data_IF_687177883934
#
_entry.id   IF_687177883934
#
_cell.length_a   1.000
_cell.length_b   1.000
_cell.length_c   1.000
_cell.angle_alpha   90.00
_cell.angle_beta   90.00
_cell.angle_gamma   90.00
#
_symmetry.space_group_name_H-M   'P 1'
#
loop_
_entity.id
_entity.type
_entity.pdbx_description
1 polymer ?
#
# COMPACT_ATOMS: atom_id res chain seq x y z
N UNK A 1 -50.14 11.77 12.09
CA UNK A 1 -48.65 11.69 12.72
C UNK A 1 -48.25 9.95 12.57
N UNK A 2 -48.69 9.28 12.82
CA UNK A 2 -48.09 7.89 13.07
C UNK A 2 -47.32 7.48 11.34
N UNK A 3 -47.59 8.03 10.59
CA UNK A 3 -47.26 7.95 9.15
C UNK A 3 -45.99 8.12 8.88
N UNK A 4 -45.37 9.36 9.51
CA UNK A 4 -44.80 10.27 9.40
C UNK A 4 -43.80 9.57 10.13
N UNK A 5 -43.69 9.33 11.46
CA UNK A 5 -42.54 8.60 12.21
C UNK A 5 -42.36 7.14 11.60
N UNK A 6 -43.07 6.45 10.58
CA UNK A 6 -42.39 5.52 10.49
C UNK A 6 -41.49 5.93 9.15
N UNK A 7 -41.85 6.49 8.48
CA UNK A 7 -41.30 6.72 7.09
C UNK A 7 -39.78 7.48 7.79
N UNK A 8 -40.02 7.91 8.71
CA UNK A 8 -38.13 8.60 9.55
C UNK A 8 -37.44 7.48 10.06
N UNK A 9 -38.39 6.75 10.85
CA UNK A 9 -37.49 5.53 11.23
C UNK A 9 -36.67 4.21 10.32
N UNK A 10 -37.35 4.49 9.01
CA UNK A 10 -37.31 3.51 7.97
C UNK A 10 -36.03 4.38 7.31
N UNK A 11 -35.87 5.71 7.18
CA UNK A 11 -35.12 6.52 6.58
C UNK A 11 -33.88 6.28 7.22
N UNK A 12 -34.03 6.60 8.66
CA UNK A 12 -32.22 6.27 9.79
C UNK A 12 -32.25 4.91 9.84
N UNK A 13 -32.83 3.80 9.42
CA UNK A 13 -32.63 2.51 9.71
C UNK A 13 -31.18 2.19 8.25
N UNK A 14 -32.41 2.47 6.80
CA UNK A 14 -31.18 2.85 5.49
C UNK A 14 -30.31 3.29 5.74
N UNK A 15 -30.02 4.37 6.24
CA UNK A 15 -28.83 5.22 6.55
C UNK A 15 -27.64 4.62 7.33
N UNK A 16 -28.05 3.99 8.29
CA UNK A 16 -27.24 3.32 9.28
C UNK A 16 -26.43 2.01 8.85
N UNK A 17 -27.62 1.43 7.89
CA UNK A 17 -26.87 0.21 6.47
C UNK A 17 -26.08 0.86 5.90
N UNK A 18 -26.18 1.53 5.29
CA UNK A 18 -25.04 2.40 4.12
C UNK A 18 -24.08 2.62 4.83
N UNK A 19 -24.00 2.80 6.11
CA UNK A 19 -22.74 3.61 6.77
C UNK A 19 -21.96 2.25 7.08
N UNK A 20 -22.37 1.26 7.38
CA UNK A 20 -21.87 -0.18 7.71
C UNK A 20 -21.22 -0.33 6.63
N UNK A 21 -21.24 -0.62 5.56
CA UNK A 21 -20.76 -0.67 4.08
C UNK A 21 -19.61 -0.60 3.69
N UNK A 22 -19.36 0.28 4.25
CA UNK A 22 -18.09 1.61 3.70
C UNK A 22 -16.59 0.94 4.32
N UNK A 23 -16.61 0.13 5.59
CA UNK A 23 -15.54 -0.36 6.40
C UNK A 23 -14.75 -1.74 5.67
N UNK A 24 -15.15 -2.36 4.44
CA UNK A 24 -15.00 -3.44 3.84
C UNK A 24 -13.61 -3.22 3.01
N UNK A 25 -13.68 -1.90 2.57
CA UNK A 25 -12.83 -1.92 1.28
C UNK A 25 -10.92 -1.92 1.91
N UNK A 26 -10.76 -0.88 3.07
CA UNK A 26 -9.59 -0.79 3.33
C UNK A 26 -8.62 -2.44 3.10
N UNK A 27 -9.37 -3.56 3.94
CA UNK A 27 -8.59 -4.80 4.32
C UNK A 27 -8.26 -5.59 3.22
N UNK A 28 -8.48 -5.22 2.14
CA UNK A 28 -8.66 -6.13 0.66
C UNK A 28 -7.25 -6.10 0.10
N UNK A 29 -6.48 -4.57 0.51
CA UNK A 29 -6.05 -4.26 -0.37
C UNK A 29 -4.10 -4.97 -0.46
N UNK A 30 -3.92 -5.31 1.28
CA UNK A 30 -2.72 -5.88 1.60
C UNK A 30 -2.71 -7.79 1.38
N UNK A 31 -4.49 -8.12 1.52
CA UNK A 31 -4.27 -9.42 1.14
C UNK A 31 -3.71 -10.03 -0.15
N UNK A 32 -3.40 -9.35 -1.03
CA UNK A 32 -2.75 -9.70 -2.30
C UNK A 32 -1.09 -9.90 -2.56
N UNK A 33 -0.54 -9.99 -0.79
CA UNK A 33 0.68 -9.67 -0.84
C UNK A 33 1.48 -10.52 -0.10
N UNK A 34 2.34 -11.47 0.05
CA UNK A 34 2.57 -12.35 1.14
C UNK A 34 3.64 -11.10 2.28
N UNK A 35 3.06 -10.56 2.97
CA UNK A 35 3.63 -10.11 3.89
C UNK A 35 4.81 -10.43 4.45
N UNK A 36 5.00 -12.06 4.57
CA UNK A 36 5.81 -12.66 5.17
C UNK A 36 7.43 -13.05 4.60
N UNK A 37 7.48 -12.71 3.23
CA UNK A 37 8.43 -12.56 2.00
C UNK A 37 8.41 -11.29 1.85
N UNK A 38 9.95 -10.95 1.99
CA UNK A 38 10.55 -9.94 1.36
C UNK A 38 11.74 -10.02 0.21
N UNK A 39 11.69 -9.23 -0.41
CA UNK A 39 12.58 -9.24 -2.14
C UNK A 39 12.90 -7.91 -2.21
N UNK A 40 14.44 -7.60 -2.08
CA UNK A 40 15.02 -6.59 -2.51
C UNK A 40 16.28 -6.64 -3.39
N UNK A 41 16.20 -5.54 -4.41
CA UNK A 41 16.99 -5.48 -5.86
C UNK A 41 17.73 -3.96 -5.91
N UNK A 42 18.70 -3.81 -6.51
CA UNK A 42 19.29 -2.81 -7.46
C UNK A 42 18.31 -2.70 -8.53
N UNK A 43 17.75 -1.37 -8.22
CA UNK A 43 16.84 -1.28 -9.72
C UNK A 43 16.55 0.19 -10.65
N UNK A 44 16.33 0.26 -11.37
CA UNK A 44 16.67 2.06 -12.62
C UNK A 44 15.01 2.34 -12.06
N UNK A 45 14.46 3.27 -11.86
CA UNK A 45 13.15 4.24 -11.68
C UNK A 45 12.95 4.26 -13.40
N UNK A 46 11.82 3.85 -13.92
CA UNK A 46 11.48 4.34 -15.26
C UNK A 46 10.41 5.27 -15.27
N UNK A 47 9.53 5.04 -13.84
CA UNK A 47 8.46 5.89 -13.87
C UNK A 47 7.72 5.92 -12.43
N UNK A 48 7.62 7.38 -12.32
CA UNK A 48 6.91 7.65 -10.75
C UNK A 48 5.96 8.47 -11.10
N UNK A 49 4.66 7.42 -10.67
CA UNK A 49 3.43 8.20 -10.59
C UNK A 49 2.35 8.56 -9.35
N UNK A 50 2.67 10.13 -8.74
CA UNK A 50 2.48 10.64 -7.74
C UNK A 50 0.96 10.86 -7.51
N UNK A 51 0.21 9.91 -7.21
CA UNK A 51 -1.09 9.73 -7.34
C UNK A 51 -1.74 9.23 -6.33
N UNK A 52 -3.15 9.92 -5.44
CA UNK A 52 -3.95 9.41 -4.65
C UNK A 52 -4.55 8.49 -5.20
N UNK A 53 -5.11 7.65 -4.64
CA UNK A 53 -4.95 7.35 -2.82
C UNK A 53 -3.42 6.90 -2.57
N UNK A 54 -2.80 6.22 -4.12
CA UNK A 54 -1.64 5.53 -3.73
C UNK A 54 -0.83 5.50 -4.80
N UNK A 55 0.49 6.20 -4.90
CA UNK A 55 1.12 5.91 -5.53
C UNK A 55 1.84 5.02 -6.10
N UNK A 56 2.13 4.58 -7.30
CA UNK A 56 2.70 3.85 -8.11
C UNK A 56 4.56 3.61 -8.73
N UNK A 57 5.12 3.13 -8.84
CA UNK A 57 6.19 3.33 -9.17
C UNK A 57 6.39 1.92 -9.93
N UNK A 58 7.02 2.09 -11.25
CA UNK A 58 7.58 1.52 -12.39
C UNK A 58 9.12 1.52 -12.13
N UNK A 59 10.22 0.17 -12.06
CA UNK A 59 11.39 -0.15 -12.14
C UNK A 59 11.74 -1.28 -12.53
N UNK A 60 12.66 -0.95 -13.34
CA UNK A 60 13.65 -1.93 -14.27
C UNK A 60 15.32 -2.70 -13.62
N UNK A 61 14.86 -3.87 -13.61
CA UNK A 61 15.47 -5.25 -11.93
C UNK A 61 15.72 -5.58 -12.77
N UNK A 62 17.10 -6.68 -12.62
CA UNK A 62 17.86 -7.77 -13.20
C UNK A 62 17.08 -9.21 -12.97
N UNK A 63 16.64 -9.34 -13.88
CA UNK A 63 15.76 -11.07 -13.29
C UNK A 63 16.75 -12.31 -13.10
N UNK A 64 16.19 -13.08 -12.78
CA UNK A 64 16.55 -14.13 -11.96
C UNK A 64 17.25 -15.19 -13.82
N UNK A 65 17.03 -14.54 -14.42
CA UNK A 65 18.46 -14.72 -16.00
C UNK A 65 19.24 -14.20 -16.58
N UNK A 66 19.02 -13.15 -15.63
CA UNK A 66 19.79 -12.21 -15.82
C UNK A 66 19.45 -10.65 -17.02
N UNK A 67 18.28 -11.38 -17.79
CA UNK A 67 17.67 -10.05 -18.47
C UNK A 67 17.30 -9.13 -17.60
N UNK A 68 16.86 -7.66 -18.18
CA UNK A 68 15.92 -6.95 -17.37
C UNK A 68 15.04 -7.15 -17.69
N UNK A 69 14.17 -6.57 -16.13
CA UNK A 69 12.83 -7.13 -15.99
C UNK A 69 11.89 -5.61 -15.57
N UNK A 70 10.59 -5.52 -15.73
CA UNK A 70 9.95 -4.34 -15.32
C UNK A 70 9.12 -4.82 -14.21
N UNK A 71 9.39 -4.43 -13.08
CA UNK A 71 8.27 -4.63 -12.02
C UNK A 71 7.80 -2.94 -11.47
N UNK A 72 6.32 -3.42 -11.11
CA UNK A 72 5.71 -2.33 -10.24
C UNK A 72 5.75 -2.15 -9.36
N UNK A 73 5.72 -1.59 -7.88
CA UNK A 73 5.79 -1.18 -6.97
C UNK A 73 4.78 -0.26 -6.39
N UNK A 74 3.63 -0.38 -5.60
CA UNK A 74 2.27 0.23 -4.81
C UNK A 74 1.85 -0.16 -3.74
N UNK A 75 1.55 0.94 -3.29
CA UNK A 75 1.31 0.84 -2.04
C UNK A 75 1.26 2.46 -1.19
N UNK A 76 2.19 2.72 -0.70
CA UNK A 76 2.33 4.02 -0.27
C UNK A 76 1.81 5.17 -0.82
N UNK A 77 0.71 5.76 0.05
CA UNK A 77 0.46 7.65 -0.42
C UNK A 77 1.49 8.86 -0.23
N UNK A 78 0.94 9.89 -1.50
CA UNK A 78 1.63 10.38 -1.37
C UNK A 78 2.04 11.18 -0.15
N UNK A 79 0.96 11.37 0.70
CA UNK A 79 1.28 12.22 1.76
C UNK A 79 2.41 11.21 2.82
N UNK A 80 2.56 9.93 2.85
CA UNK A 80 3.65 9.50 3.25
C UNK A 80 5.22 9.86 2.62
N UNK A 81 5.63 10.06 1.66
CA UNK A 81 6.42 10.44 1.30
C UNK A 81 7.36 11.77 1.64
N UNK A 82 5.42 12.27 1.60
CA UNK A 82 6.02 14.04 1.90
C UNK A 82 5.80 14.33 3.63
N UNK A 83 5.63 13.20 4.11
CA UNK A 83 6.21 13.53 5.82
C UNK A 83 7.63 13.20 5.97
N UNK A 84 8.46 12.00 5.07
CA UNK A 84 9.51 11.18 5.27
C UNK A 84 10.50 12.40 4.51
N UNK A 85 10.20 13.48 4.02
CA UNK A 85 10.69 14.82 3.36
C UNK A 85 11.05 14.56 1.76
N UNK A 86 10.65 13.49 1.33
CA UNK A 86 10.16 13.81 0.07
C UNK A 86 9.51 14.20 -1.08
N UNK A 87 10.17 14.55 -2.25
CA UNK A 87 9.22 15.11 -3.22
C UNK A 87 8.92 14.83 -4.53
N UNK A 88 7.96 15.25 -5.35
CA UNK A 88 8.09 14.13 -6.47
C UNK A 88 9.56 14.50 -7.36
N UNK A 89 10.01 15.55 -7.32
CA UNK A 89 11.33 16.31 -8.03
C UNK A 89 12.76 15.29 -7.70
N UNK A 90 12.05 14.18 -6.27
CA UNK A 90 13.64 13.56 -5.79
C UNK A 90 13.99 12.04 -6.95
N UNK A 91 12.36 11.98 -7.45
CA UNK A 91 12.43 10.87 -8.13
C UNK A 91 12.39 11.02 -9.45
N UNK A 92 13.73 10.84 -10.02
CA UNK A 92 14.23 10.80 -11.37
C UNK A 92 14.32 9.76 -12.27
N UNK A 93 13.54 9.92 -13.46
CA UNK A 93 13.96 8.41 -14.43
C UNK A 93 15.32 8.03 -14.47
N UNK A 94 15.54 6.89 -14.56
CA UNK A 94 16.99 6.88 -14.61
C UNK A 94 18.23 6.77 -13.42
N UNK A 95 17.10 7.17 -12.22
CA UNK A 95 17.57 6.69 -10.91
C UNK A 95 18.04 5.40 -10.56
N UNK A 96 19.23 5.09 -10.17
CA UNK A 96 19.69 3.62 -9.52
C UNK A 96 19.60 3.64 -8.12
N UNK A 97 18.75 2.92 -7.25
CA UNK A 97 18.21 2.95 -6.20
C UNK A 97 18.01 1.67 -6.04
N UNK A 98 17.87 1.35 -4.51
CA UNK A 98 17.62 0.06 -4.12
C UNK A 98 16.66 -0.14 -3.46
N UNK A 99 15.05 -1.50 -4.16
CA UNK A 99 14.16 -1.32 -3.61
C UNK A 99 13.62 -2.41 -2.74
N UNK A 100 12.81 -2.38 -1.73
CA UNK A 100 12.25 -3.45 -1.13
C UNK A 100 10.62 -3.73 -0.91
N UNK A 101 10.00 -5.02 -1.10
CA UNK A 101 8.70 -5.08 -1.44
C UNK A 101 8.16 -6.26 -1.05
N UNK A 102 6.76 -6.71 -0.46
CA UNK A 102 6.62 -7.77 -0.53
C UNK A 102 6.09 -8.33 -1.44
N UNK A 103 6.37 -8.98 -2.20
CA UNK A 103 5.73 -9.70 -3.49
C UNK A 103 4.29 -10.36 -3.45
N UNK A 104 3.84 -10.01 -4.55
CA UNK A 104 2.37 -10.05 -5.03
C UNK A 104 2.01 -12.31 -4.44
N UNK A 105 1.06 -12.37 -4.08
CA UNK A 105 1.16 -13.73 -3.68
C UNK A 105 0.66 -14.48 -5.05
N UNK A 106 -0.09 -14.00 -6.36
CA UNK A 106 -0.32 -14.37 -7.71
C UNK A 106 0.60 -14.60 -8.21
N UNK A 107 1.94 -14.12 -8.26
CA UNK A 107 2.85 -14.26 -8.87
C UNK A 107 3.64 -13.57 -9.93
N UNK A 108 2.55 -12.22 -10.19
CA UNK A 108 2.93 -11.02 -10.71
C UNK A 108 4.45 -10.22 -10.08
N UNK A 109 5.05 -9.63 -10.88
CA UNK A 109 6.15 -9.33 -10.93
C UNK A 109 5.78 -8.05 -10.00
N UNK A 110 6.39 -7.98 -9.31
CA UNK A 110 6.66 -6.64 -8.46
C UNK A 110 5.65 -6.62 -6.74
N UNK A 111 5.26 -5.57 -6.39
CA UNK A 111 4.04 -6.28 -5.14
C UNK A 111 4.30 -4.77 -4.46
N UNK A 112 3.92 -4.85 -2.96
CA UNK A 112 3.73 -3.61 -1.82
C UNK A 112 5.35 -3.27 -1.56
N UNK A 113 5.55 -1.85 -1.96
CA UNK A 113 6.37 -1.34 -1.60
C UNK A 113 6.50 -1.27 -0.19
N UNK A 114 7.94 -1.29 0.42
CA UNK A 114 8.23 -1.26 1.89
C UNK A 114 8.84 -0.48 2.24
N UNK A 115 10.19 -0.22 1.25
CA UNK A 115 11.68 0.77 1.65
C UNK A 115 12.04 1.05 -0.20
N UNK A 116 12.16 2.33 0.18
CA UNK A 116 13.37 2.66 -0.88
C UNK A 116 14.29 3.37 -0.62
N UNK A 117 15.67 2.49 -1.25
CA UNK A 117 17.33 3.60 -0.28
C UNK A 117 17.63 4.36 -1.99
N UNK A 118 17.93 5.68 -1.44
CA UNK A 118 18.69 6.20 -2.45
C UNK A 118 20.55 6.31 -2.32
N UNK A 119 21.23 6.34 -3.64
CA UNK A 119 22.65 6.60 -3.71
C UNK A 119 23.44 7.67 -2.46
N UNK A 120 22.38 8.78 -2.15
CA UNK A 120 22.67 9.93 -1.48
C UNK A 120 22.53 9.38 0.07
N UNK A 121 22.26 7.89 0.67
CA UNK A 121 21.80 7.68 1.58
C UNK A 121 20.05 7.81 2.02
N UNK A 122 19.68 8.44 1.62
CA UNK A 122 18.49 8.97 2.03
C UNK A 122 17.43 7.31 2.02
N UNK A 123 16.96 7.24 3.14
CA UNK A 123 15.66 5.79 2.75
C UNK A 123 14.78 6.40 3.27
N UNK A 124 13.26 5.85 2.44
CA UNK A 124 12.03 6.24 2.12
C UNK A 124 11.71 4.94 3.32
N UNK A 125 10.49 4.32 4.00
CA UNK A 125 10.03 3.25 4.63
C UNK A 125 8.12 3.34 4.43
N UNK A 126 7.89 2.44 4.38
CA UNK A 126 5.93 2.39 4.25
C UNK A 126 5.87 1.13 5.29
N UNK A 127 5.91 1.59 6.76
CA UNK A 127 5.47 0.21 7.45
C UNK A 127 3.90 0.03 7.45
N UNK A 128 3.45 0.05 6.23
CA UNK A 128 2.34 -0.77 6.32
C UNK A 128 2.05 -2.22 6.83
N UNK A 129 3.02 -2.87 6.47
CA UNK A 129 2.58 -4.52 7.13
C UNK A 129 3.10 -4.04 8.58
N UNK A 130 3.78 -2.90 9.35
CA UNK A 130 3.72 -3.30 10.71
C UNK A 130 2.99 -2.89 11.09
N UNK A 131 2.08 -1.82 10.57
CA UNK A 131 0.83 -1.17 10.86
C UNK A 131 -0.38 -2.16 10.96
N UNK A 132 -0.59 -3.47 9.72
CA UNK A 132 -1.76 -4.12 9.70
C UNK A 132 -1.43 -5.37 10.80
N UNK A 133 -0.01 -5.44 11.25
CA UNK A 133 0.21 -7.06 12.26
C UNK A 133 -0.13 -6.38 13.89
N UNK A 134 0.46 -5.02 13.83
CA UNK A 134 0.06 -4.33 15.28
C UNK A 134 -1.42 -4.20 15.43
N UNK A 135 -2.13 -3.94 14.31
CA UNK A 135 -3.82 -3.63 14.36
C UNK A 135 -4.23 -5.76 14.74
N UNK A 136 -3.83 -6.50 13.88
CA UNK A 136 -4.04 -8.12 13.56
C UNK A 136 -4.24 -8.37 15.42
N UNK A 137 -2.88 -8.10 16.15
CA UNK A 137 -2.24 -8.73 17.12
C UNK A 137 -2.73 -7.78 18.42
N UNK A 138 -3.65 -7.16 18.22
CA UNK A 138 -4.33 -5.89 19.21
C UNK A 138 -6.04 -6.78 18.64
N UNK A 139 -6.09 -7.12 17.38
CA UNK A 139 -7.93 -8.17 17.75
C UNK A 139 -7.76 -9.54 18.51
N UNK A 140 -6.91 -10.00 18.45
CA UNK A 140 -6.58 -10.97 19.39
C UNK A 140 -6.33 -11.24 20.96
N UNK A 141 -6.60 -10.08 21.59
CA UNK A 141 -6.81 -9.92 22.91
C UNK A 141 -7.73 -9.64 23.82
N UNK A 142 -8.70 -9.59 22.96
CA UNK A 142 -9.77 -8.95 23.12
C UNK A 142 -10.98 -9.87 23.50
N UNK A 143 -10.91 -11.74 22.70
CA UNK A 143 -11.42 -12.27 22.80
C UNK A 143 -10.80 -13.65 24.06
N UNK A 144 -10.80 -13.32 25.06
CA UNK A 144 -10.57 -14.26 26.05
C UNK A 144 -12.06 -14.41 27.27
N UNK A 145 -12.51 -15.53 27.79
CA UNK A 145 -14.32 -15.44 27.88
C UNK A 145 -13.92 -15.19 29.92
#
# INVERSE_FOLDING_TARGET
MRKNIAATIQSLLAMALMSMAASTFAHHSAAGYDLNATDTAQATLKEFRWTSPHAALVFVIKGANGQPQEITLGGAAPGKFSRQGFKPKDFKVGDKIEVTWHPARNGRLGGLLTAIKFPDGRLFKDDLADTINAVNANHFIGDEP
#
